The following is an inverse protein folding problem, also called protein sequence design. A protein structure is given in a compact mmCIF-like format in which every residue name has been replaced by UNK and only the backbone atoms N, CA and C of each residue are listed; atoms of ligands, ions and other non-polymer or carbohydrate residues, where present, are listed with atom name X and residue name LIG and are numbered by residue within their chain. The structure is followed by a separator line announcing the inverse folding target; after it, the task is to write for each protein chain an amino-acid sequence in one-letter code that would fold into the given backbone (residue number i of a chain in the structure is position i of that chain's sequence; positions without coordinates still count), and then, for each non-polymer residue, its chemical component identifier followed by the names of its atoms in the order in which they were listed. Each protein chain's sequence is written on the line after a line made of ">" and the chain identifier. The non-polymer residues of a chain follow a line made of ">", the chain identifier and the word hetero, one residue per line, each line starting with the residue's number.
data_IF_792047086533
#
_entry.id   IF_792047086533
#
_cell.length_a   1.000
_cell.length_b   1.000
_cell.length_c   1.000
_cell.angle_alpha   90.00
_cell.angle_beta   90.00
_cell.angle_gamma   90.00
#
_symmetry.space_group_name_H-M   'P 1'
#
loop_
_entity.id
_entity.type
_entity.pdbx_description
1 polymer ?
#
# COMPACT_ATOMS: atom_id res chain seq x y z
N UNK A 1 -0.08 1.17 4.75
CA UNK A 1 -0.98 0.47 4.98
C UNK A 1 -1.92 1.68 4.87
N UNK A 2 -3.32 1.34 4.53
CA UNK A 2 -4.18 2.19 4.16
C UNK A 2 -5.25 1.48 4.86
N UNK A 3 -5.71 0.95 5.78
CA UNK A 3 -6.62 0.41 6.00
C UNK A 3 -6.33 0.29 7.94
N UNK A 4 -6.12 1.57 8.18
CA UNK A 4 -6.33 2.09 9.42
C UNK A 4 -7.35 3.21 9.34
N UNK A 5 -8.16 3.51 11.12
CA UNK A 5 -8.89 4.20 11.35
C UNK A 5 -8.56 5.95 11.38
N UNK A 6 -8.81 6.66 9.89
CA UNK A 6 -7.90 8.20 9.98
C UNK A 6 -8.61 8.78 10.69
N UNK A 7 -9.81 8.87 11.25
CA UNK A 7 -10.69 9.57 12.44
C UNK A 7 -10.21 9.49 13.64
N UNK A 8 -9.59 8.09 14.28
CA UNK A 8 -9.07 7.94 15.16
C UNK A 8 -7.65 8.04 15.08
N UNK A 9 -7.16 8.02 14.12
CA UNK A 9 -5.24 8.09 14.36
C UNK A 9 -5.05 9.91 14.34
N UNK A 10 -5.97 10.63 14.11
CA UNK A 10 -6.29 11.99 14.49
C UNK A 10 -6.17 12.41 15.34
N UNK A 11 -7.07 11.43 16.10
CA UNK A 11 -7.05 12.43 18.01
C UNK A 11 -5.81 11.31 18.34
N UNK A 12 -5.40 10.07 18.19
CA UNK A 12 -4.60 9.72 18.56
C UNK A 12 -3.18 10.23 18.75
N UNK A 13 -2.64 10.75 17.62
CA UNK A 13 -1.29 11.36 16.85
C UNK A 13 -1.82 12.64 17.31
N UNK A 14 -2.57 13.11 17.65
CA UNK A 14 -2.39 14.72 17.60
C UNK A 14 -2.72 15.65 16.30
N UNK A 15 -3.18 14.98 15.60
CA UNK A 15 -2.96 15.74 13.85
C UNK A 15 -3.90 16.94 13.78
N UNK A 16 -3.15 17.90 13.59
CA UNK A 16 -4.05 19.03 13.43
C UNK A 16 -5.25 18.91 12.54
N UNK A 17 -6.28 19.91 12.75
CA UNK A 17 -7.60 18.88 11.93
C UNK A 17 -7.83 19.44 10.10
N UNK A 18 -6.81 20.52 9.71
CA UNK A 18 -5.93 21.00 8.55
C UNK A 18 -4.93 20.24 7.99
N UNK A 19 -4.67 19.16 8.75
CA UNK A 19 -3.97 17.85 7.99
C UNK A 19 -4.34 16.58 7.69
N UNK A 20 -4.53 16.32 6.58
CA UNK A 20 -4.72 14.72 6.31
C UNK A 20 -4.04 13.76 6.49
N UNK A 21 -4.48 12.41 7.30
CA UNK A 21 -3.80 11.22 6.96
C UNK A 21 -3.63 10.30 6.18
N UNK A 22 -2.63 9.97 5.41
CA UNK A 22 -2.73 9.14 4.41
C UNK A 22 -2.09 8.15 4.10
N UNK A 23 -1.43 7.68 5.34
CA UNK A 23 -0.69 6.18 5.34
C UNK A 23 -0.15 6.24 6.53
N UNK A 24 -0.19 4.87 7.00
CA UNK A 24 0.23 4.33 8.38
C UNK A 24 1.58 3.67 7.54
N UNK A 25 2.74 4.01 8.35
CA UNK A 25 4.23 2.99 7.62
C UNK A 25 4.61 2.54 8.48
N UNK A 26 4.68 1.23 9.15
CA UNK A 26 5.37 0.09 10.02
C UNK A 26 6.34 0.10 9.60
N UNK A 27 7.31 -0.27 10.64
CA UNK A 27 9.06 0.15 10.57
C UNK A 27 9.44 -1.01 11.96
N UNK A 28 10.33 -2.27 11.74
CA UNK A 28 10.45 -3.14 12.27
C UNK A 28 11.80 -3.59 11.09
N UNK A 29 11.58 -4.85 11.79
CA UNK A 29 13.50 -5.49 11.59
C UNK A 29 12.80 -6.40 10.69
N UNK A 30 13.02 -7.44 9.63
CA UNK A 30 12.31 -8.28 9.12
C UNK A 30 12.62 -9.26 9.81
N UNK A 31 11.63 -10.02 9.94
CA UNK A 31 11.56 -11.10 10.42
C UNK A 31 11.78 -12.47 10.16
N UNK A 32 12.61 -13.17 11.15
CA UNK A 32 13.30 -14.37 10.19
C UNK A 32 12.03 -15.22 10.19
N UNK A 33 10.84 -15.18 11.12
CA UNK A 33 9.77 -16.02 10.84
C UNK A 33 8.38 -15.42 11.48
N UNK A 34 7.16 -16.20 10.65
CA UNK A 34 5.89 -15.57 11.30
C UNK A 34 4.88 -15.98 12.34
N UNK A 35 6.14 -16.71 13.27
CA UNK A 35 5.54 -17.42 14.52
C UNK A 35 4.12 -16.58 14.67
N UNK A 36 2.88 -17.19 14.88
CA UNK A 36 1.67 -15.98 15.61
C UNK A 36 1.15 -15.31 14.46
N UNK A 37 1.73 -15.51 13.30
CA UNK A 37 0.71 -14.75 12.05
C UNK A 37 -0.46 -15.16 11.88
N UNK A 38 -1.31 -14.96 10.84
CA UNK A 38 -2.61 -15.33 10.25
C UNK A 38 -1.90 -16.33 9.28
N UNK A 39 -1.98 -17.77 8.39
CA UNK A 39 -1.73 -18.44 7.33
C UNK A 39 -2.05 -17.31 6.09
N UNK A 40 -3.31 -16.49 6.16
CA UNK A 40 -3.88 -15.99 5.24
C UNK A 40 -2.73 -14.79 5.02
N UNK A 41 -2.12 -13.94 5.66
CA UNK A 41 -1.12 -13.10 6.16
C UNK A 41 0.30 -13.22 5.39
N UNK A 42 0.70 -14.63 6.21
CA UNK A 42 2.00 -15.33 5.68
C UNK A 42 1.85 -15.19 4.30
N UNK A 43 0.91 -15.95 3.34
CA UNK A 43 0.39 -16.06 1.97
C UNK A 43 0.58 -14.90 1.59
N UNK A 44 -0.03 -13.89 1.49
CA UNK A 44 0.03 -12.66 1.05
C UNK A 44 1.33 -11.98 0.72
N UNK A 45 2.02 -12.46 2.41
CA UNK A 45 3.33 -11.53 2.41
C UNK A 45 4.89 -12.23 1.54
N UNK A 46 4.28 -13.37 1.33
CA UNK A 46 5.54 -14.04 -0.09
C UNK A 46 4.95 -13.97 -0.91
N UNK A 47 3.76 -13.42 -1.81
CA UNK A 47 3.32 -13.90 -3.01
C UNK A 47 3.96 -12.67 -3.88
N UNK A 48 4.35 -13.10 -4.95
CA UNK A 48 4.99 -11.80 -5.51
C UNK A 48 4.27 -10.88 -5.93
N UNK A 49 4.25 -9.24 -6.02
CA UNK A 49 3.62 -8.55 -6.53
C UNK A 49 3.39 -8.50 -8.21
N UNK A 50 2.23 -9.03 -8.20
CA UNK A 50 1.48 -8.22 -9.92
C UNK A 50 1.31 -7.42 -10.38
N UNK A 51 1.75 -7.05 -11.33
CA UNK A 51 1.52 -5.84 -12.31
C UNK A 51 0.72 -5.82 -13.63
N UNK A 52 -0.28 -4.70 -13.97
CA UNK A 52 0.10 -4.44 -15.27
C UNK A 52 0.94 -4.31 -15.93
N UNK A 53 1.12 -4.77 -17.50
CA UNK A 53 1.84 -4.29 -18.14
C UNK A 53 1.96 -2.82 -18.58
N UNK A 54 3.02 -2.44 -19.06
CA UNK A 54 3.11 -1.10 -19.21
C UNK A 54 2.11 0.01 -19.91
N UNK A 55 2.28 -0.67 -20.73
CA UNK A 55 1.06 -0.68 -22.05
C UNK A 55 -0.03 -0.54 -21.40
N UNK A 56 -0.76 -0.83 -20.19
CA UNK A 56 -2.28 -0.87 -20.01
C UNK A 56 -2.45 0.09 -18.53
N UNK A 57 -1.62 0.96 -18.50
CA UNK A 57 -1.22 2.11 -17.78
C UNK A 57 -0.53 3.22 -18.08
N UNK A 58 0.40 3.34 -19.29
CA UNK A 58 1.21 4.37 -20.04
C UNK A 58 0.51 4.43 -21.35
N UNK A 59 0.25 5.52 -21.07
CA UNK A 59 -0.25 6.39 -22.85
C UNK A 59 0.83 7.56 -23.31
N UNK A 60 0.23 7.38 -24.80
CA UNK A 60 0.95 8.11 -25.31
C UNK A 60 0.19 9.06 -26.11
N UNK A 61 0.93 10.55 -25.80
CA UNK A 61 -0.21 11.84 -26.78
C UNK A 61 -1.69 11.97 -26.66
N UNK A 62 -2.51 11.15 -26.40
CA UNK A 62 -3.92 10.82 -25.44
C UNK A 62 -4.24 9.50 -24.64
N UNK A 63 -5.26 10.24 -24.09
CA UNK A 63 -5.56 9.14 -23.13
C UNK A 63 -5.91 7.48 -23.87
N UNK A 64 -5.72 6.70 -23.76
CA UNK A 64 -6.69 5.40 -24.13
C UNK A 64 -5.41 4.76 -25.17
N UNK A 65 -4.52 5.96 -25.78
CA UNK A 65 -3.88 5.13 -26.91
C UNK A 65 -1.86 4.24 -26.34
N UNK A 66 -2.08 3.22 -25.78
CA UNK A 66 -1.44 2.54 -25.03
C UNK A 66 0.37 2.59 -25.50
N UNK A 67 0.96 2.98 -24.61
CA UNK A 67 2.56 2.85 -24.74
C UNK A 67 2.56 1.28 -25.45
N UNK A 68 3.63 1.22 -26.40
CA UNK A 68 4.20 0.47 -26.94
C UNK A 68 5.84 -0.09 -26.85
N UNK A 69 6.48 0.93 -26.23
CA UNK A 69 8.20 0.95 -26.51
C UNK A 69 8.60 0.45 -25.07
#
# INVERSE_FOLDING_TARGET
>A
MAGFRVEEASAVFGIPGNVRPLAIVAIGPVLDNYDGAEESTVERDHAPRQRPALGDIAFTERWGNSYSG
#
